data_IF_125638047713
#
_entry.id   IF_125638047713
#
_cell.length_a   1.000
_cell.length_b   1.000
_cell.length_c   1.000
_cell.angle_alpha   90.00
_cell.angle_beta   90.00
_cell.angle_gamma   90.00
#
_symmetry.space_group_name_H-M   'P 1'
#
loop_
_entity.id
_entity.type
_entity.pdbx_description
1 polymer ?
#
# COMPACT_ATOMS: atom_id res chain seq x y z
N UNK A 1 15.96 12.39 -1.73
CA UNK A 1 14.82 11.72 -1.91
C UNK A 1 14.77 10.51 -2.85
N UNK A 2 14.15 9.56 -2.95
CA UNK A 2 13.88 8.19 -3.94
C UNK A 2 13.24 8.99 -5.40
N UNK A 3 13.55 9.33 -6.97
CA UNK A 3 13.43 9.94 -7.48
C UNK A 3 12.10 8.95 -8.38
N UNK A 4 10.94 8.19 -7.81
CA UNK A 4 9.75 7.50 -8.17
C UNK A 4 9.26 7.45 -9.46
N UNK A 5 8.78 7.36 -10.63
CA UNK A 5 8.05 7.08 -11.37
C UNK A 5 6.36 6.59 -11.30
N UNK A 6 5.44 6.87 -11.97
CA UNK A 6 4.51 6.58 -11.87
C UNK A 6 4.92 4.46 -13.01
N UNK A 7 4.57 3.49 -12.02
CA UNK A 7 4.49 2.32 -12.50
C UNK A 7 5.58 2.11 -11.51
N UNK A 8 6.60 2.48 -11.07
CA UNK A 8 7.24 1.74 -10.42
C UNK A 8 6.74 0.82 -8.92
N UNK A 9 7.68 -0.18 -8.59
CA UNK A 9 7.37 -0.90 -7.49
C UNK A 9 7.79 -0.73 -6.18
N UNK A 10 7.14 -0.63 -5.55
CA UNK A 10 7.41 -0.25 -3.89
C UNK A 10 7.62 -1.97 -3.19
N UNK A 11 8.12 -2.14 -2.68
CA UNK A 11 7.46 -3.13 -1.39
C UNK A 11 8.22 -2.47 0.13
N UNK A 12 7.15 -2.72 0.80
CA UNK A 12 7.19 -2.50 2.50
C UNK A 12 7.47 -4.12 3.34
N UNK A 13 8.39 -4.17 3.68
CA UNK A 13 8.13 -5.45 4.40
C UNK A 13 7.96 -5.51 5.97
N UNK A 14 7.04 -4.07 6.12
CA UNK A 14 6.66 -4.25 7.50
C UNK A 14 5.53 -3.07 7.61
N UNK A 15 4.50 -3.59 6.55
CA UNK A 15 3.21 -2.73 6.16
C UNK A 15 2.44 -2.30 7.22
N UNK A 16 2.66 -2.74 8.46
CA UNK A 16 1.83 -1.94 9.67
C UNK A 16 0.24 -1.34 9.50
N UNK A 17 0.13 0.02 9.50
CA UNK A 17 -0.67 0.74 9.38
C UNK A 17 -1.22 0.97 7.67
N UNK A 18 -0.13 0.29 6.48
CA UNK A 18 -0.44 0.63 5.08
C UNK A 18 -0.14 1.87 4.54
N UNK A 19 0.44 2.68 5.46
CA UNK A 19 0.37 3.88 5.15
C UNK A 19 1.57 4.25 3.36
N UNK A 20 2.28 3.70 3.62
CA UNK A 20 3.31 2.87 2.25
C UNK A 20 2.49 2.72 0.79
N UNK A 21 1.70 1.47 1.38
CA UNK A 21 1.04 1.46 0.34
C UNK A 21 -0.43 2.22 -0.34
N UNK A 22 -1.02 2.85 0.45
CA UNK A 22 -1.69 3.72 0.41
C UNK A 22 -0.73 4.95 -0.29
N UNK A 23 -0.08 5.69 0.03
CA UNK A 23 1.03 6.50 -0.74
C UNK A 23 1.34 6.13 -2.20
N UNK A 24 1.31 5.11 -2.07
CA UNK A 24 2.54 4.83 -3.32
C UNK A 24 0.64 4.47 -4.80
N UNK A 25 -0.40 4.00 -3.75
CA UNK A 25 -1.76 3.58 -4.47
C UNK A 25 -1.76 5.43 -5.35
N UNK A 26 -1.65 6.13 -4.25
CA UNK A 26 -2.23 7.69 -4.54
C UNK A 26 -1.37 7.92 -5.65
N UNK A 27 -0.11 7.83 -5.65
CA UNK A 27 1.08 8.57 -6.95
C UNK A 27 1.26 7.48 -8.00
N UNK A 28 0.64 6.51 -7.72
CA UNK A 28 0.46 5.64 -9.01
C UNK A 28 1.26 4.56 -9.53
N UNK A 29 2.25 4.08 -7.70
CA UNK A 29 3.15 3.31 -8.10
C UNK A 29 2.69 1.71 -7.79
N UNK A 30 2.92 0.77 -8.56
CA UNK A 30 2.66 -0.68 -7.60
C UNK A 30 3.31 -1.26 -6.47
N UNK A 31 2.49 -1.17 -5.29
CA UNK A 31 3.02 -1.35 -4.03
C UNK A 31 2.68 -3.43 -3.55
N UNK A 32 3.88 -3.91 -3.11
CA UNK A 32 3.30 -4.75 -2.07
C UNK A 32 3.51 -4.70 -0.43
N UNK A 33 3.13 -5.00 0.32
CA UNK A 33 3.35 -4.55 1.70
C UNK A 33 3.21 -6.04 2.44
N UNK A 34 4.42 -6.83 3.07
CA UNK A 34 4.25 -7.85 4.34
C UNK A 34 4.35 -7.62 5.60
N UNK A 35 2.92 -8.75 6.34
CA UNK A 35 3.06 -8.19 8.11
C UNK A 35 2.84 -9.34 8.47
N UNK A 36 3.73 -10.11 9.65
CA UNK A 36 3.72 -10.95 10.84
C UNK A 36 2.14 -10.90 11.13
N UNK A 37 1.13 -9.61 11.61
CA UNK A 37 0.18 -9.80 12.19
C UNK A 37 -1.07 -9.39 10.39
N UNK A 38 -2.06 -10.73 11.26
CA UNK A 38 -2.87 -11.06 9.81
C UNK A 38 -3.98 -9.76 10.06
N UNK A 39 -4.19 -9.17 11.27
CA UNK A 39 -5.07 -7.84 11.17
C UNK A 39 -4.22 -6.87 10.67
N UNK A 40 -3.27 -6.32 10.21
CA UNK A 40 -2.60 -5.71 9.52
C UNK A 40 -2.92 -5.35 7.83
N UNK A 41 -2.64 -6.85 7.68
CA UNK A 41 -2.36 -7.60 6.61
C UNK A 41 -4.12 -6.84 5.93
N UNK A 42 -5.37 -7.11 6.51
CA UNK A 42 -6.37 -7.44 6.70
C UNK A 42 -6.54 -5.59 6.50
N UNK A 43 -6.21 -4.74 7.76
CA UNK A 43 -6.68 -3.64 7.53
C UNK A 43 -5.99 -2.71 6.41
N UNK A 44 -4.75 -3.18 5.48
CA UNK A 44 -4.22 -2.87 4.23
C UNK A 44 -5.22 -3.20 3.27
N UNK A 45 -5.65 -4.63 3.36
CA UNK A 45 -6.33 -4.90 2.16
C UNK A 45 -7.49 -3.61 1.75
N UNK A 46 -7.77 -3.25 3.05
CA UNK A 46 -9.48 -2.27 3.15
C UNK A 46 -8.65 -0.88 2.65
N UNK A 47 -7.85 -0.39 3.17
CA UNK A 47 -6.94 0.51 2.94
C UNK A 47 -6.99 1.11 1.83
N UNK A 48 -6.65 0.08 0.94
CA UNK A 48 -5.85 0.23 -0.62
C UNK A 48 -7.45 -0.04 -1.89
N UNK A 49 -8.13 -0.72 -1.43
CA UNK A 49 -9.52 -1.25 -1.97
C UNK A 49 -10.25 0.37 -2.36
N UNK A 50 -10.43 0.15 -3.43
CA UNK A 50 -11.25 1.01 -4.44
C UNK A 50 -13.09 0.99 -3.64
N UNK A 51 -12.96 2.33 -3.04
CA UNK A 51 -14.54 2.34 -1.88
C UNK A 51 -15.32 3.04 -2.91
N UNK A 52 -16.62 2.00 -3.72
CA UNK A 52 -18.03 3.12 -4.62
C UNK A 52 -19.07 3.04 -3.73
N UNK A 53 -19.46 4.06 -3.21
CA UNK A 53 -20.40 4.41 -2.32
C UNK A 53 -21.79 4.37 -2.95
N UNK A 54 -21.79 4.50 -4.46
CA UNK A 54 -23.16 4.15 -5.08
C UNK A 54 -23.75 2.91 -4.87
#
# INVERSE_FOLDING_TARGET
>A
MFELKEGDSVLDPFLGGSTTLIKAKLDGYNAVGLDISPFSVFLSNVLTTKYDPA
#
